data_IF_401870484609
#
_entry.id   IF_401870484609
#
_cell.length_a   1.000
_cell.length_b   1.000
_cell.length_c   1.000
_cell.angle_alpha   90.00
_cell.angle_beta   90.00
_cell.angle_gamma   90.00
#
_symmetry.space_group_name_H-M   'P 1'
#
loop_
_entity.id
_entity.type
_entity.pdbx_description
1 polymer ?
#
# COMPACT_ATOMS: atom_id res chain seq x y z
N UNK A 1 -25.13 10.77 -7.09
CA UNK A 1 -23.95 9.77 -6.03
C UNK A 1 -22.44 10.98 -6.49
N UNK A 2 -22.32 11.24 -5.58
CA UNK A 2 -21.20 12.24 -5.00
C UNK A 2 -19.79 11.19 -4.72
N UNK A 3 -19.14 10.42 -5.48
CA UNK A 3 -17.39 10.06 -5.12
C UNK A 3 -16.75 11.35 -4.68
N UNK A 4 -17.08 11.83 -3.25
CA UNK A 4 -16.34 12.86 -2.42
C UNK A 4 -14.94 11.84 -2.60
N UNK A 5 -14.17 13.28 -3.60
CA UNK A 5 -12.79 13.44 -3.65
C UNK A 5 -12.08 12.40 -2.30
N UNK A 6 -11.73 11.03 -2.35
CA UNK A 6 -10.91 10.54 -0.92
C UNK A 6 -9.63 11.24 -1.24
N UNK A 7 -9.47 12.54 -0.38
CA UNK A 7 -8.05 13.45 -0.22
C UNK A 7 -7.23 12.92 0.25
N UNK A 8 -5.98 12.71 0.23
CA UNK A 8 -4.74 12.38 1.17
C UNK A 8 -4.96 10.82 1.44
N UNK A 9 -5.08 10.84 2.37
CA UNK A 9 -5.29 9.44 3.54
C UNK A 9 -5.66 8.48 2.59
N UNK A 10 -6.96 8.47 2.08
CA UNK A 10 -7.68 7.39 1.81
C UNK A 10 -7.32 7.09 0.04
N UNK A 11 -7.35 7.78 -0.31
CA UNK A 11 -6.29 7.74 -1.70
C UNK A 11 -5.31 6.81 -1.90
N UNK A 12 -4.34 7.42 -0.55
CA UNK A 12 -2.84 6.65 -0.44
C UNK A 12 -3.48 5.29 -0.15
N UNK A 13 -4.17 5.05 0.80
CA UNK A 13 -4.38 3.54 1.59
C UNK A 13 -5.14 2.95 -0.08
N UNK A 14 -5.81 3.18 -0.31
CA UNK A 14 -6.44 2.45 -2.00
C UNK A 14 -5.52 2.44 -2.93
N UNK A 15 -4.48 3.20 -3.12
CA UNK A 15 -3.17 3.16 -3.99
C UNK A 15 -2.54 1.99 -3.70
N UNK A 16 -1.91 2.30 -2.08
CA UNK A 16 -0.83 1.08 -1.43
C UNK A 16 -1.54 -0.38 -1.59
N UNK A 17 -3.30 -0.14 -1.17
CA UNK A 17 -4.37 -2.08 -1.33
C UNK A 17 -3.76 -2.19 -3.08
N UNK A 18 -4.38 -1.56 -4.15
CA UNK A 18 -4.14 -1.81 -5.55
C UNK A 18 -2.60 -2.14 -5.75
N UNK A 19 -1.61 -1.67 -5.37
CA UNK A 19 -0.60 -1.83 -5.96
C UNK A 19 -0.01 -3.46 -5.43
N UNK A 20 -0.13 -3.57 -4.07
CA UNK A 20 0.02 -5.23 -3.15
C UNK A 20 -0.80 -5.87 -4.22
N UNK A 21 -2.25 -5.59 -4.76
CA UNK A 21 -2.96 -6.75 -5.48
C UNK A 21 -2.11 -6.63 -6.63
N UNK A 22 -1.70 -6.14 -7.57
CA UNK A 22 -1.22 -6.25 -8.26
C UNK A 22 0.23 -6.71 -8.22
N UNK A 23 0.92 -6.22 -7.33
CA UNK A 23 2.51 -7.35 -7.09
C UNK A 23 2.27 -8.88 -6.97
N UNK A 24 0.77 -9.24 -6.43
CA UNK A 24 0.75 -10.57 -6.10
C UNK A 24 0.47 -11.34 -7.42
N UNK A 25 -0.09 -10.80 -8.60
CA UNK A 25 -0.48 -11.33 -10.01
C UNK A 25 0.30 -10.86 -10.90
N UNK A 26 1.50 -10.67 -10.35
CA UNK A 26 2.78 -10.35 -11.11
C UNK A 26 3.89 -10.90 -10.63
N UNK A 27 4.96 -11.14 -11.14
CA UNK A 27 6.04 -12.18 -11.28
C UNK A 27 7.49 -10.57 -11.70
N UNK A 28 8.96 -11.22 -11.38
CA UNK A 28 9.33 -10.29 -11.24
C UNK A 28 10.00 -8.95 -11.09
N UNK A 29 10.60 -8.04 -12.42
CA UNK A 29 10.90 -6.70 -12.08
C UNK A 29 8.81 -5.96 -11.82
N UNK A 30 8.33 -6.46 -12.36
CA UNK A 30 7.05 -5.77 -12.43
C UNK A 30 6.16 -6.13 -11.08
N UNK A 31 6.87 -6.85 -10.24
CA UNK A 31 6.36 -7.24 -8.99
C UNK A 31 6.56 -6.45 -7.85
N UNK A 32 8.35 -6.46 -8.58
CA UNK A 32 9.31 -5.00 -8.04
C UNK A 32 8.95 -3.68 -7.83
N UNK A 33 8.36 -3.36 -9.01
CA UNK A 33 7.85 -2.04 -9.49
C UNK A 33 6.42 -1.59 -8.72
N UNK A 34 5.83 -2.74 -8.52
CA UNK A 34 4.31 -2.53 -7.68
C UNK A 34 4.22 -3.10 -6.00
N UNK A 35 5.36 -3.11 -5.60
CA UNK A 35 5.69 -3.16 -4.05
C UNK A 35 6.24 -1.89 -4.03
N UNK A 36 7.05 -1.43 -5.00
CA UNK A 36 7.70 -0.03 -4.40
C UNK A 36 6.96 1.26 -4.43
N UNK A 37 5.84 1.12 -5.40
CA UNK A 37 5.00 1.63 -5.31
C UNK A 37 4.08 2.05 -4.33
N UNK A 38 3.53 0.45 -3.73
CA UNK A 38 2.67 -0.11 -2.55
C UNK A 38 3.31 0.86 -1.62
N UNK A 39 4.86 1.05 -0.94
CA UNK A 39 5.71 1.07 -0.45
C UNK A 39 5.28 3.10 -0.11
N UNK A 40 5.07 3.48 -0.85
CA UNK A 40 5.52 4.81 -1.20
C UNK A 40 4.14 5.28 -0.93
N UNK A 41 2.51 4.73 -1.42
CA UNK A 41 1.99 4.89 -1.23
C UNK A 41 1.44 4.90 0.35
N UNK A 42 1.79 3.86 0.97
CA UNK A 42 1.89 3.94 2.42
C UNK A 42 2.76 4.98 3.40
N UNK A 43 3.89 5.39 3.01
CA UNK A 43 4.70 6.36 3.55
C UNK A 43 3.86 7.38 3.03
N UNK A 44 2.97 7.87 1.85
CA UNK A 44 1.98 9.33 1.70
C UNK A 44 0.54 9.11 2.96
N UNK A 45 0.54 8.09 2.81
CA UNK A 45 -1.24 7.66 4.05
C UNK A 45 -0.69 7.78 5.38
N UNK A 46 1.00 7.50 5.64
CA UNK A 46 0.97 7.99 6.80
C UNK A 46 1.50 9.29 7.07
N UNK A 47 1.98 9.89 6.01
CA UNK A 47 2.16 11.66 6.25
C UNK A 47 0.82 12.37 6.34
N UNK A 48 0.14 11.95 5.29
CA UNK A 48 -1.44 12.54 5.47
C UNK A 48 -2.75 11.95 6.76
N UNK A 49 -1.91 11.27 7.62
CA UNK A 49 -3.19 10.57 8.65
C UNK A 49 -3.28 11.63 9.79
N UNK A 50 -4.48 11.96 9.87
CA UNK A 50 -4.88 13.32 10.91
C UNK A 50 -5.11 12.58 12.21
N UNK A 51 -5.16 11.41 12.00
CA UNK A 51 -6.08 10.78 13.67
C UNK A 51 -4.76 9.40 13.82
N UNK A 52 -5.11 9.23 15.32
CA UNK A 52 -4.42 7.66 15.74
C UNK A 52 -4.54 6.82 15.18
N UNK A 53 -6.10 6.73 14.74
CA UNK A 53 -6.73 5.87 14.28
C UNK A 53 -5.93 4.85 12.35
N UNK A 54 -5.94 6.55 11.95
CA UNK A 54 -5.81 6.62 10.44
C UNK A 54 -4.00 6.05 9.92
N UNK A 55 -3.52 6.82 11.50
CA UNK A 55 -1.76 5.97 11.28
C UNK A 55 -1.63 4.62 11.89
N UNK A 56 -2.43 3.94 13.02
CA UNK A 56 -2.12 2.75 13.18
C UNK A 56 -2.69 1.89 11.62
N UNK A 57 -3.72 2.10 10.69
CA UNK A 57 -4.27 1.75 9.71
C UNK A 57 -3.21 1.48 8.91
N UNK A 58 -2.38 2.95 8.43
CA UNK A 58 -1.12 3.16 7.50
C UNK A 58 -0.09 2.42 8.04
N UNK A 59 0.24 1.92 9.50
CA UNK A 59 1.09 1.32 9.53
C UNK A 59 0.81 -0.33 9.85
N UNK A 60 -0.36 -0.79 9.61
CA UNK A 60 -0.99 -2.02 9.54
C UNK A 60 -0.76 -2.43 7.86
N UNK A 61 -1.05 -1.59 7.10
CA UNK A 61 -0.87 -1.32 5.29
C UNK A 61 0.76 -1.46 5.76
N UNK A 62 1.55 -0.63 5.92
CA UNK A 62 2.86 -0.99 5.92
C UNK A 62 3.58 -2.45 6.25
N UNK A 63 3.04 -3.00 7.31
CA UNK A 63 3.47 -4.11 7.66
C UNK A 63 3.35 -5.30 6.67
N UNK A 64 1.73 -5.47 6.54
CA UNK A 64 1.11 -6.39 5.42
C UNK A 64 2.10 -6.29 3.91
N UNK A 65 2.32 -5.16 3.69
CA UNK A 65 3.17 -5.10 2.72
C UNK A 65 4.64 -5.92 2.71
N UNK A 66 5.26 -5.70 4.00
CA UNK A 66 6.83 -6.27 4.40
C UNK A 66 6.50 -7.77 4.39
N UNK A 67 5.40 -8.14 4.98
CA UNK A 67 4.99 -9.66 4.88
C UNK A 67 4.60 -10.18 3.62
N UNK A 68 4.12 -9.35 2.38
CA UNK A 68 4.17 -10.16 1.08
C UNK A 68 5.30 -9.94 0.48
N UNK A 69 6.14 -9.10 0.82
CA UNK A 69 7.27 -8.65 -0.29
C UNK A 69 8.34 -10.19 0.47
N UNK A 70 8.18 -10.01 1.45
CA UNK A 70 8.72 -11.64 2.45
C UNK A 70 8.57 -13.01 1.64
N UNK A 71 7.13 -13.78 2.13
CA UNK A 71 6.74 -14.23 1.25
C UNK A 71 6.84 -14.46 0.24
N UNK A 72 6.58 -13.62 -0.85
CA UNK A 72 7.36 -13.40 -2.43
C UNK A 72 8.39 -13.64 -2.83
N UNK A 73 9.25 -13.11 -1.89
CA UNK A 73 10.87 -13.54 -2.40
C UNK A 73 11.14 -14.95 -2.20
N UNK A 74 10.44 -15.58 -0.84
CA UNK A 74 10.88 -16.95 -0.18
C UNK A 74 9.70 -17.86 -1.48
N UNK A 75 9.30 -17.31 -1.87
CA UNK A 75 8.46 -18.56 -2.95
C UNK A 75 9.19 -18.31 -4.64
N UNK A 76 10.69 -17.52 -4.47
CA UNK A 76 11.46 -17.63 -6.20
C UNK A 76 12.48 -18.19 -5.70
#
# INVERSE_FOLDING_TARGET
>A
MSVTHLSGFANACQEAVGAVLHAISTHGEERRGHLSNAKTAVDMALRDAHSGEEWHLAEHLRQGIKDVETRLRDAS
#
